data_IF_599143235819
#
_entry.id   IF_599143235819
#
_cell.length_a   1.000
_cell.length_b   1.000
_cell.length_c   1.000
_cell.angle_alpha   90.00
_cell.angle_beta   90.00
_cell.angle_gamma   90.00
#
_symmetry.space_group_name_H-M   'P 1'
#
loop_
_entity.id
_entity.type
_entity.pdbx_description
1 polymer ?
#
# COMPACT_ATOMS: atom_id res chain seq x y z
N UNK A 1 51.60 -54.74 18.68
CA UNK A 1 51.74 -54.58 17.38
C UNK A 1 51.67 -53.52 16.24
N UNK A 2 52.53 -53.08 15.92
CA UNK A 2 52.53 -52.01 15.07
C UNK A 2 52.13 -51.97 13.71
N UNK A 3 50.80 -51.91 13.19
CA UNK A 3 50.34 -52.01 12.31
C UNK A 3 50.93 -50.79 11.19
N UNK A 4 52.11 -50.62 10.40
CA UNK A 4 52.91 -50.03 9.58
C UNK A 4 51.21 -49.88 8.60
N UNK A 5 50.62 -48.88 8.37
CA UNK A 5 49.77 -48.88 7.04
C UNK A 5 50.44 -48.16 5.46
N UNK A 6 50.64 -48.55 4.80
CA UNK A 6 51.29 -48.03 4.09
C UNK A 6 50.58 -47.44 3.30
N UNK A 7 51.28 -45.99 3.36
CA UNK A 7 50.96 -44.76 2.13
C UNK A 7 50.54 -45.29 0.85
N UNK A 8 49.64 -45.27 0.38
CA UNK A 8 49.56 -45.50 -0.84
C UNK A 8 49.33 -43.99 -1.52
N UNK A 9 50.00 -44.00 -2.94
CA UNK A 9 50.09 -42.52 -3.12
C UNK A 9 48.90 -42.30 -4.34
N UNK A 10 48.63 -41.12 -4.57
CA UNK A 10 47.11 -41.01 -5.46
C UNK A 10 47.68 -40.96 -7.09
N UNK A 11 47.28 -41.80 -8.12
CA UNK A 11 47.58 -41.60 -9.45
C UNK A 11 47.11 -40.26 -9.93
N UNK A 12 48.00 -39.91 -11.31
CA UNK A 12 47.97 -38.32 -11.53
C UNK A 12 46.43 -38.97 -12.27
N UNK A 13 45.74 -39.70 -13.02
CA UNK A 13 44.35 -40.04 -13.72
C UNK A 13 43.75 -39.85 -12.46
N UNK A 14 43.62 -40.07 -11.34
CA UNK A 14 42.63 -40.40 -10.40
C UNK A 14 42.81 -38.39 -9.76
N UNK A 15 43.92 -37.84 -9.83
CA UNK A 15 43.92 -36.51 -9.18
C UNK A 15 43.22 -35.44 -10.72
N UNK A 16 43.25 -36.03 -11.95
CA UNK A 16 42.68 -35.38 -13.41
C UNK A 16 41.42 -35.27 -12.38
N UNK A 17 40.40 -36.88 -12.46
CA UNK A 17 39.20 -36.78 -12.27
C UNK A 17 38.34 -36.41 -11.40
N UNK A 18 39.63 -36.20 -9.70
CA UNK A 18 39.04 -35.65 -9.32
C UNK A 18 38.72 -34.07 -9.30
N UNK A 19 39.87 -33.48 -10.07
CA UNK A 19 39.62 -32.24 -10.25
C UNK A 19 38.49 -31.64 -11.22
N UNK A 20 38.05 -32.44 -11.98
CA UNK A 20 36.83 -32.56 -12.91
C UNK A 20 35.84 -32.47 -12.71
N UNK A 21 35.28 -33.69 -12.01
CA UNK A 21 34.50 -33.54 -10.59
C UNK A 21 34.14 -32.43 -10.39
N UNK A 22 34.86 -32.01 -9.30
CA UNK A 22 35.33 -30.61 -8.53
C UNK A 22 34.45 -29.57 -8.92
N UNK A 23 34.97 -29.35 -10.02
CA UNK A 23 34.94 -27.84 -11.38
C UNK A 23 33.57 -28.37 -11.82
N UNK A 24 33.12 -29.34 -11.92
CA UNK A 24 31.62 -29.42 -12.35
C UNK A 24 30.76 -29.22 -11.41
N UNK A 25 30.78 -29.72 -9.99
CA UNK A 25 30.11 -29.81 -8.95
C UNK A 25 30.24 -27.78 -8.17
N UNK A 26 31.16 -26.99 -8.59
CA UNK A 26 31.50 -25.92 -8.09
C UNK A 26 30.37 -25.49 -9.34
N UNK A 27 30.63 -25.75 -10.15
CA UNK A 27 29.81 -24.65 -11.54
C UNK A 27 28.19 -24.79 -11.38
N UNK A 28 28.02 -26.13 -10.50
CA UNK A 28 26.46 -26.54 -10.49
C UNK A 28 25.90 -25.64 -9.16
N UNK A 29 26.93 -25.33 -8.11
CA UNK A 29 26.58 -24.61 -6.81
C UNK A 29 26.68 -23.39 -6.99
N UNK A 30 26.87 -22.63 -8.26
CA UNK A 30 27.20 -21.46 -8.05
C UNK A 30 25.94 -20.87 -9.24
N UNK A 31 25.48 -21.72 -9.72
CA UNK A 31 24.34 -21.29 -10.81
C UNK A 31 23.26 -21.72 -9.62
N UNK A 32 22.81 -22.45 -8.49
CA UNK A 32 21.72 -22.49 -7.63
C UNK A 32 22.14 -20.79 -6.72
N UNK A 33 23.24 -20.80 -6.13
CA UNK A 33 23.48 -19.84 -4.94
C UNK A 33 22.92 -18.57 -5.90
N UNK A 34 23.14 -18.41 -7.59
CA UNK A 34 22.68 -16.82 -8.02
C UNK A 34 21.26 -17.39 -8.04
N UNK A 35 20.36 -18.52 -8.56
CA UNK A 35 19.07 -18.40 -9.10
C UNK A 35 18.33 -18.03 -7.22
N UNK A 36 19.16 -18.60 -6.39
CA UNK A 36 18.46 -18.28 -4.91
C UNK A 36 18.79 -16.80 -4.50
N UNK A 37 19.96 -16.03 -4.69
CA UNK A 37 19.93 -14.98 -4.53
C UNK A 37 18.95 -13.81 -5.22
N UNK A 38 18.42 -13.81 -6.53
CA UNK A 38 17.92 -13.12 -7.25
C UNK A 38 16.30 -13.31 -7.05
N UNK A 39 16.10 -14.60 -6.36
CA UNK A 39 14.54 -15.41 -6.01
C UNK A 39 14.59 -14.30 -4.10
N UNK A 40 15.51 -13.88 -3.58
CA UNK A 40 15.38 -13.51 -2.23
C UNK A 40 15.26 -12.32 -2.47
N UNK A 41 15.33 -11.31 -3.15
CA UNK A 41 14.96 -10.01 -3.33
C UNK A 41 13.44 -9.74 -3.26
N UNK A 42 12.74 -10.52 -4.21
CA UNK A 42 10.80 -10.32 -4.44
C UNK A 42 10.37 -10.99 -2.87
N UNK A 43 10.16 -11.36 -2.43
CA UNK A 43 9.53 -11.36 -0.50
C UNK A 43 9.89 -9.78 -0.22
N UNK A 44 11.20 -9.57 -0.02
CA UNK A 44 11.63 -8.00 0.69
C UNK A 44 10.54 -6.85 -0.47
N UNK A 45 10.31 -6.68 -1.30
CA UNK A 45 10.07 -5.43 -2.37
C UNK A 45 8.41 -6.09 -1.94
N UNK A 46 7.80 -7.03 -1.90
CA UNK A 46 6.41 -7.71 -1.90
C UNK A 46 6.02 -7.26 -0.32
N UNK A 47 6.62 -7.45 0.08
CA UNK A 47 6.16 -6.97 1.91
C UNK A 47 6.25 -5.65 2.10
N UNK A 48 7.15 -4.93 1.14
CA UNK A 48 7.15 -3.82 1.36
C UNK A 48 6.09 -2.89 0.93
N UNK A 49 5.41 -3.76 -0.31
CA UNK A 49 4.47 -2.83 -1.28
C UNK A 49 3.43 -2.90 -0.28
N UNK A 50 2.73 -4.45 0.47
CA UNK A 50 1.43 -4.49 1.34
C UNK A 50 2.09 -3.84 2.46
N UNK A 51 3.07 -3.24 3.07
CA UNK A 51 3.11 -2.48 4.17
C UNK A 51 2.71 -1.36 3.71
N UNK A 52 2.99 -0.67 2.98
CA UNK A 52 2.44 0.43 2.31
C UNK A 52 1.07 0.55 1.42
N UNK A 53 0.44 -0.54 1.24
CA UNK A 53 -1.05 -0.38 0.94
C UNK A 53 -1.98 -0.92 2.50
N UNK A 54 -1.13 -1.26 3.41
CA UNK A 54 -1.93 -1.58 4.66
C UNK A 54 -1.92 -0.58 5.15
N UNK A 55 -0.77 0.18 5.47
CA UNK A 55 -0.86 1.49 6.21
C UNK A 55 -1.47 3.16 5.50
N UNK A 56 -1.57 2.52 4.31
CA UNK A 56 -2.69 3.39 3.90
C UNK A 56 -4.07 3.27 4.08
N UNK A 57 -4.58 1.89 3.75
CA UNK A 57 -5.78 1.46 4.10
C UNK A 57 -6.61 1.90 5.40
N UNK A 58 -5.30 1.28 6.35
CA UNK A 58 -5.54 2.21 8.06
C UNK A 58 -5.61 3.33 8.00
N UNK A 59 -5.27 4.14 7.55
CA UNK A 59 -5.35 5.59 7.65
C UNK A 59 -6.89 5.57 7.11
N UNK A 60 -7.07 5.32 5.83
CA UNK A 60 -8.10 5.29 5.47
C UNK A 60 -9.47 5.14 5.97
N UNK A 61 -9.90 3.69 6.48
CA UNK A 61 -10.10 3.12 7.50
C UNK A 61 -10.35 4.01 8.77
N UNK A 62 -9.62 4.45 9.50
CA UNK A 62 -9.74 5.43 10.61
C UNK A 62 -10.69 6.62 10.54
N UNK A 63 -11.23 6.96 9.04
CA UNK A 63 -11.71 7.97 8.98
C UNK A 63 -13.42 8.02 8.46
N UNK A 64 -14.16 9.09 8.87
CA UNK A 64 -15.85 9.12 9.41
C UNK A 64 -15.85 8.74 7.65
N UNK A 65 -17.11 7.84 7.86
CA UNK A 65 -18.42 8.16 6.61
C UNK A 65 -19.65 8.23 7.29
N UNK A 66 -20.10 9.34 7.53
CA UNK A 66 -20.92 10.45 7.52
C UNK A 66 -21.75 10.42 6.58
N UNK A 67 -23.13 11.38 7.09
CA UNK A 67 -24.18 12.06 5.80
C UNK A 67 -23.00 13.28 5.61
N UNK A 68 -22.62 14.08 6.40
CA UNK A 68 -22.00 15.65 5.81
C UNK A 68 -20.82 15.23 6.52
N UNK A 69 -20.00 16.38 5.61
CA UNK A 69 -18.39 16.54 5.82
C UNK A 69 -18.39 16.92 6.90
N UNK A 70 -17.35 16.63 7.46
CA UNK A 70 -16.53 17.02 9.29
C UNK A 70 -17.01 18.28 9.59
N UNK A 71 -16.21 18.96 8.82
CA UNK A 71 -16.72 21.01 9.08
C UNK A 71 -18.32 21.24 8.56
N UNK A 72 -18.77 20.20 8.49
CA UNK A 72 -20.51 21.18 8.63
C UNK A 72 -21.01 21.08 10.23
N UNK A 73 -21.50 22.26 11.09
CA UNK A 73 -22.46 21.83 12.16
C UNK A 73 -23.38 21.20 12.53
N UNK A 74 -23.76 20.59 11.31
CA UNK A 74 -25.13 19.16 11.46
C UNK A 74 -24.59 17.93 11.49
N UNK A 75 -22.89 17.69 11.57
CA UNK A 75 -22.76 16.35 11.34
C UNK A 75 -23.31 15.50 11.98
N UNK A 76 -23.16 15.94 13.47
CA UNK A 76 -23.64 15.31 15.28
C UNK A 76 -25.10 15.08 14.70
N UNK A 77 -25.84 15.65 13.73
CA UNK A 77 -27.40 15.22 14.02
C UNK A 77 -28.41 15.41 12.36
N UNK A 78 -27.93 15.59 11.36
CA UNK A 78 -28.72 14.95 10.20
C UNK A 78 -28.36 13.71 9.93
N UNK A 79 -29.85 13.54 10.05
CA UNK A 79 -30.86 11.99 9.18
C UNK A 79 -30.47 11.28 8.44
N UNK A 80 -30.11 12.06 7.57
CA UNK A 80 -29.85 11.99 5.94
C UNK A 80 -28.85 13.15 5.61
N UNK A 81 -27.98 12.50 3.78
CA UNK A 81 -27.31 14.40 3.45
C UNK A 81 -28.12 14.76 3.06
N UNK A 82 -29.71 15.35 3.58
CA UNK A 82 -30.41 16.47 2.85
C UNK A 82 -30.62 17.43 4.42
N UNK A 83 -30.23 17.00 5.61
CA UNK A 83 -29.80 17.33 6.86
C UNK A 83 -28.42 18.23 6.86
N UNK A 84 -27.53 18.65 5.82
CA UNK A 84 -26.64 19.04 5.74
C UNK A 84 -27.08 20.72 5.32
N UNK A 85 -25.77 21.40 5.96
CA UNK A 85 -26.25 23.06 5.96
C UNK A 85 -26.45 23.45 4.68
N UNK A 86 -25.84 22.57 3.79
CA UNK A 86 -25.87 22.89 2.19
C UNK A 86 -25.20 21.84 1.00
N UNK A 87 -25.75 21.83 -0.28
CA UNK A 87 -24.95 20.56 -0.64
C UNK A 87 -23.83 20.95 -1.01
N UNK A 88 -22.64 21.55 -0.54
CA UNK A 88 -21.53 21.79 -0.52
C UNK A 88 -20.89 21.05 1.10
N UNK A 89 -21.67 20.68 1.56
CA UNK A 89 -21.84 19.98 2.64
C UNK A 89 -21.75 18.56 2.89
N UNK A 90 -22.20 18.11 1.22
CA UNK A 90 -22.84 16.88 1.67
C UNK A 90 -21.62 16.27 1.22
N UNK A 91 -21.46 15.27 2.41
CA UNK A 91 -20.45 14.65 1.35
C UNK A 91 -19.84 13.46 0.19
N UNK A 92 -19.14 13.91 -0.87
CA UNK A 92 -19.12 13.32 -1.98
C UNK A 92 -17.79 12.68 -2.65
N UNK A 93 -17.59 11.64 -3.71
CA UNK A 93 -16.51 10.80 -3.93
C UNK A 93 -15.30 12.18 -4.59
N UNK A 94 -14.39 11.88 -3.65
CA UNK A 94 -13.25 12.82 -3.71
C UNK A 94 -13.26 14.30 -3.17
N UNK A 95 -11.38 14.65 -2.98
CA UNK A 95 -11.28 15.60 -1.97
C UNK A 95 -12.57 17.32 -2.36
N UNK A 96 -13.22 17.59 -1.00
CA UNK A 96 -14.12 18.72 -1.13
C UNK A 96 -13.51 19.89 -0.94
N UNK A 97 -14.28 20.61 -0.76
CA UNK A 97 -14.29 22.31 -0.99
C UNK A 97 -15.08 22.78 -0.31
N UNK A 98 -15.12 22.32 1.47
CA UNK A 98 -16.04 22.83 2.60
C UNK A 98 -15.99 24.54 2.67
N UNK A 99 -17.03 25.27 2.31
CA UNK A 99 -17.32 26.67 2.86
C UNK A 99 -17.25 26.43 4.32
N UNK A 100 -16.15 27.63 4.75
CA UNK A 100 -15.21 28.77 4.03
C UNK A 100 -14.38 28.26 3.23
N UNK A 101 -13.89 27.42 3.30
CA UNK A 101 -12.34 26.49 2.93
C UNK A 101 -12.43 26.89 0.75
N UNK A 102 -12.03 27.50 0.34
CA UNK A 102 -11.72 27.81 -1.31
C UNK A 102 -10.74 26.41 -1.77
N UNK A 103 -9.76 25.80 -1.06
CA UNK A 103 -8.90 25.00 -1.48
C UNK A 103 -9.68 23.66 -1.12
N UNK A 104 -9.38 22.27 -2.25
CA UNK A 104 -9.47 21.20 -2.01
C UNK A 104 -8.87 20.54 -0.66
N UNK A 105 -9.71 19.61 0.01
CA UNK A 105 -8.89 18.60 0.89
C UNK A 105 -7.90 18.23 0.18
N UNK A 106 -6.67 17.95 1.39
CA UNK A 106 -5.44 17.81 1.10
C UNK A 106 -4.62 16.52 2.22
N UNK A 107 -4.36 15.12 1.90
CA UNK A 107 -3.73 14.49 2.82
C UNK A 107 -2.77 14.66 3.73
N UNK A 108 -1.92 15.78 3.77
CA UNK A 108 -1.19 16.14 4.29
C UNK A 108 -1.18 18.14 4.39
N UNK A 109 -2.14 18.27 4.73
CA UNK A 109 -2.77 19.86 4.88
C UNK A 109 -1.25 20.52 5.76
N UNK A 110 -1.16 21.66 5.53
CA UNK A 110 -0.88 22.76 5.94
C UNK A 110 -1.99 23.39 7.06
N UNK A 111 -1.67 24.52 8.10
CA UNK A 111 -2.15 24.91 9.06
C UNK A 111 -3.11 25.88 8.10
N UNK A 112 -3.67 26.02 6.48
CA UNK A 112 -4.18 26.70 6.40
C UNK A 112 -5.10 26.02 5.36
N UNK A 113 -5.18 24.91 5.06
CA UNK A 113 -6.09 23.67 3.94
C UNK A 113 -6.47 22.56 5.11
N UNK A 114 -8.30 22.41 4.82
CA UNK A 114 -8.29 21.36 5.31
C UNK A 114 -7.65 20.16 5.21
N UNK A 115 -8.01 19.11 5.82
CA UNK A 115 -6.90 17.85 5.86
C UNK A 115 -8.20 16.40 5.60
N UNK A 116 -7.61 15.69 4.73
CA UNK A 116 -8.80 14.55 4.35
C UNK A 116 -9.42 13.75 5.41
N UNK A 117 -10.52 14.22 5.67
CA UNK A 117 -11.18 13.64 7.30
C UNK A 117 -12.40 12.53 6.82
N UNK A 118 -12.88 12.57 5.46
CA UNK A 118 -13.27 11.78 5.11
C UNK A 118 -13.17 10.43 4.54
N UNK A 119 -13.62 9.40 4.12
CA UNK A 119 -13.20 8.06 3.76
C UNK A 119 -12.81 8.65 2.20
N UNK A 120 -13.99 8.61 1.89
CA UNK A 120 -13.63 8.91 -0.21
C UNK A 120 -13.21 10.47 -0.53
N UNK A 121 -12.54 11.34 0.48
CA UNK A 121 -11.51 11.89 -0.08
C UNK A 121 -9.99 11.49 -0.77
N UNK A 122 -9.79 10.38 -0.39
CA UNK A 122 -9.05 9.39 -0.84
C UNK A 122 -9.12 9.57 -1.93
N UNK A 123 -10.25 9.48 -2.55
CA UNK A 123 -10.55 8.97 -4.29
C UNK A 123 -9.47 9.89 -5.12
N UNK A 124 -8.78 9.34 -6.11
CA UNK A 124 -7.69 9.93 -6.67
C UNK A 124 -5.73 10.31 -6.01
N UNK A 125 -6.29 9.86 -4.59
CA UNK A 125 -5.06 10.38 -4.45
C UNK A 125 -4.06 9.32 -4.91
N UNK A 126 -3.14 9.75 -5.52
CA UNK A 126 -1.60 9.49 -6.19
C UNK A 126 -0.48 9.67 -5.62
N UNK A 127 0.68 8.95 -5.09
CA UNK A 127 1.91 9.11 -4.74
C UNK A 127 2.80 8.04 -5.50
N UNK A 128 3.73 9.24 -6.02
CA UNK A 128 4.55 8.43 -6.74
C UNK A 128 6.24 9.07 -6.69
N UNK A 129 7.44 7.93 -6.25
CA UNK A 129 8.67 8.59 -5.85
C UNK A 129 9.39 10.04 -5.36
N UNK A 130 10.17 9.84 -4.74
CA UNK A 130 10.60 11.14 -4.01
C UNK A 130 11.26 12.36 -5.10
N UNK A 131 11.10 12.13 -6.23
CA UNK A 131 11.02 13.15 -7.15
C UNK A 131 10.58 13.49 -8.34
N UNK A 132 8.83 13.21 -7.75
CA UNK A 132 7.45 13.32 -8.68
C UNK A 132 7.01 14.72 -8.19
N UNK A 133 5.76 15.25 -8.12
CA UNK A 133 5.11 16.28 -7.68
C UNK A 133 3.98 15.66 -5.86
N UNK A 134 4.18 14.60 -5.98
CA UNK A 134 3.70 13.61 -4.62
C UNK A 134 4.41 12.33 -4.07
N UNK A 135 5.62 12.70 -3.40
CA UNK A 135 6.44 11.77 -2.92
C UNK A 135 5.67 11.01 -2.20
N UNK A 136 5.80 8.91 -1.97
CA UNK A 136 5.56 8.67 -0.74
C UNK A 136 5.93 8.54 0.49
N UNK A 137 4.71 9.50 1.08
CA UNK A 137 5.46 10.51 2.48
C UNK A 137 3.92 9.77 3.57
N UNK A 138 4.97 9.38 4.84
CA UNK A 138 3.70 9.57 5.96
C UNK A 138 2.60 10.46 6.37
N UNK A 139 1.58 10.05 7.39
CA UNK A 139 0.34 10.98 7.71
C UNK A 139 0.96 12.62 7.74
N UNK A 140 2.04 13.13 7.90
CA UNK A 140 2.80 13.74 7.96
C UNK A 140 3.03 14.90 7.45
N UNK A 141 3.21 14.22 6.21
CA UNK A 141 3.50 14.85 5.43
C UNK A 141 5.34 14.77 4.67
N UNK A 142 6.26 13.84 5.77
CA UNK A 142 7.31 13.35 5.67
C UNK A 142 7.20 12.16 4.60
N UNK A 143 8.23 12.91 3.28
CA UNK A 143 8.81 11.77 2.41
C UNK A 143 9.52 9.95 3.43
N UNK A 144 9.32 9.45 3.12
CA UNK A 144 9.74 8.29 2.95
C UNK A 144 10.76 7.33 2.17
N UNK A 145 12.36 8.04 2.82
CA UNK A 145 13.16 7.59 1.94
C UNK A 145 13.39 5.90 1.16
N UNK A 146 14.00 5.14 0.44
CA UNK A 146 14.13 4.39 -0.46
C UNK A 146 13.28 3.63 -1.25
N UNK A 147 12.15 4.77 -1.14
CA UNK A 147 10.53 4.25 -1.62
C UNK A 147 10.67 4.65 -3.15
N UNK A 148 11.58 4.96 -3.90
CA UNK A 148 11.68 5.88 -5.35
C UNK A 148 11.44 4.52 -6.31
N UNK A 149 11.28 3.80 -6.28
CA UNK A 149 10.69 2.37 -7.43
C UNK A 149 9.33 1.88 -7.00
N UNK A 150 8.38 2.58 -6.21
CA UNK A 150 6.83 2.40 -5.42
C UNK A 150 6.28 3.59 -5.84
N UNK A 151 4.76 3.30 -6.32
CA UNK A 151 3.82 4.35 -6.18
C UNK A 151 2.56 3.40 -5.79
N UNK A 152 1.77 4.38 -5.61
CA UNK A 152 0.20 4.36 -4.91
C UNK A 152 -0.62 5.27 -5.30
N UNK A 153 -1.85 4.37 -6.00
CA UNK A 153 -3.45 5.30 -6.09
C UNK A 153 -4.40 4.45 -5.40
N UNK A 154 -5.17 5.24 -5.19
CA UNK A 154 -6.52 4.94 -4.25
C UNK A 154 -7.71 5.55 -4.91
N UNK A 155 -8.35 4.74 -5.19
CA UNK A 155 -10.09 4.67 -5.75
C UNK A 155 -10.98 4.27 -4.37
N UNK A 156 -11.65 5.02 -4.40
CA UNK A 156 -12.98 4.98 -3.58
C UNK A 156 -14.14 5.14 -4.06
N UNK A 157 -15.04 4.46 -4.48
CA UNK A 157 -16.02 3.74 -5.36
C UNK A 157 -17.06 3.70 -3.86
N UNK A 158 -18.67 3.82 -4.62
CA UNK A 158 -19.63 3.56 -4.52
C UNK A 158 -19.73 2.05 -4.40
N UNK A 159 -20.28 1.07 -3.36
CA UNK A 159 -20.59 -0.13 -3.79
C UNK A 159 -21.54 -0.86 -3.59
N UNK A 160 -22.84 0.12 -3.99
CA UNK A 160 -24.46 -0.69 -3.97
C UNK A 160 -24.23 -1.93 -4.66
N UNK A 161 -24.41 -2.85 -3.48
CA UNK A 161 -24.96 -4.51 -3.67
C UNK A 161 -23.79 -4.71 -3.67
N UNK A 162 -22.33 -5.02 -3.55
CA UNK A 162 -21.35 -5.51 -3.35
C UNK A 162 -21.98 -6.52 -2.08
N UNK A 163 -22.42 -5.82 -0.55
CA UNK A 163 -22.58 -6.67 -0.27
C UNK A 163 -23.98 -6.75 0.63
N UNK A 164 -24.42 -8.41 1.05
CA UNK A 164 -26.10 -8.40 1.31
C UNK A 164 -26.33 -7.51 2.10
N UNK A 165 -27.72 -6.96 2.25
CA UNK A 165 -28.44 -6.55 3.28
C UNK A 165 -27.76 -5.15 3.66
N UNK A 166 -27.11 -4.53 2.93
CA UNK A 166 -26.81 -2.86 3.06
C UNK A 166 -27.54 -2.13 2.30
N UNK A 167 -27.98 -0.99 2.97
CA UNK A 167 -28.54 0.01 1.75
C UNK A 167 -27.89 0.51 0.51
N UNK A 168 -28.30 1.28 -0.30
CA UNK A 168 -27.19 2.09 -1.50
C UNK A 168 -26.72 3.02 -0.55
N UNK A 169 -25.90 3.31 -0.91
CA UNK A 169 -25.31 4.84 -0.40
C UNK A 169 -24.75 4.50 0.85
N UNK A 170 -24.98 3.62 1.75
CA UNK A 170 -23.87 3.16 2.67
C UNK A 170 -22.86 2.46 2.80
N UNK A 171 -22.44 2.24 1.56
CA UNK A 171 -21.19 1.01 1.08
C UNK A 171 -20.11 2.39 0.46
N UNK A 172 -18.90 2.26 0.72
CA UNK A 172 -17.97 2.47 -0.32
C UNK A 172 -16.46 1.38 -0.31
N UNK A 173 -16.23 0.90 -1.55
CA UNK A 173 -15.08 0.19 -1.65
C UNK A 173 -13.83 0.86 -1.81
N UNK A 174 -13.28 0.69 -1.11
CA UNK A 174 -11.91 1.35 -1.30
C UNK A 174 -10.95 0.37 -1.49
N UNK A 175 -10.01 0.86 -2.44
CA UNK A 175 -9.08 0.11 -3.84
C UNK A 175 -7.57 0.67 -3.18
N UNK A 176 -6.78 0.45 -3.03
CA UNK A 176 -5.30 0.87 -2.44
C UNK A 176 -4.35 0.00 -3.86
N UNK A 177 -3.80 0.87 -4.61
CA UNK A 177 -3.01 -0.10 -5.37
C UNK A 177 -1.85 0.05 -5.03
N UNK A 178 -1.11 -0.71 -5.16
CA UNK A 178 0.74 -0.36 -4.80
C UNK A 178 1.53 -1.00 -5.76
N UNK A 179 2.25 -0.16 -6.75
CA UNK A 179 3.24 -0.55 -8.03
C UNK A 179 4.22 -0.67 -7.34
N UNK A 180 4.73 -1.57 -7.38
CA UNK A 180 6.30 -1.91 -7.00
C UNK A 180 7.23 -2.14 -8.09
N UNK A 181 8.69 -1.70 -7.79
CA UNK A 181 9.38 -2.20 -8.67
C UNK A 181 9.36 -3.44 -9.86
N UNK A 182 9.99 -3.44 -10.60
CA UNK A 182 10.16 -4.21 -11.99
C UNK A 182 8.06 -4.44 -12.16
N UNK A 183 7.37 -3.39 -11.66
CA UNK A 183 5.97 -3.36 -12.33
C UNK A 183 4.76 -4.77 -11.77
N UNK A 184 5.16 -4.63 -10.15
CA UNK A 184 4.61 -6.12 -9.21
C UNK A 184 3.84 -4.97 -8.52
N UNK A 185 2.37 -5.55 -8.78
CA UNK A 185 1.26 -4.53 -8.36
C UNK A 185 0.61 -5.35 -7.43
N UNK A 186 0.25 -4.80 -6.53
CA UNK A 186 -0.50 -5.20 -5.24
C UNK A 186 -2.08 -4.12 -5.34
N UNK A 187 -2.43 -4.90 -5.51
CA UNK A 187 -4.03 -4.58 -4.98
C UNK A 187 -4.86 -5.08 -3.75
N UNK A 188 -5.11 -4.01 -2.60
CA UNK A 188 -5.85 -4.03 -1.59
C UNK A 188 -7.25 -3.49 -1.85
N UNK A 189 -8.27 -4.57 -1.17
CA UNK A 189 -9.56 -3.59 -1.21
C UNK A 189 -9.91 -3.90 0.27
N UNK A 190 -11.11 -3.05 0.81
CA UNK A 190 -11.74 -2.94 1.97
C UNK A 190 -12.95 -2.25 1.66
N UNK A 191 -13.91 -2.30 2.56
CA UNK A 191 -15.23 -1.84 2.37
C UNK A 191 -15.62 -1.13 3.92
N UNK A 192 -16.25 0.01 3.61
CA UNK A 192 -16.52 0.91 4.55
C UNK A 192 -18.43 1.35 4.65
N UNK A 193 -18.42 0.95 5.98
CA UNK A 193 -19.56 0.81 6.01
C UNK A 193 -20.39 2.05 6.66
N UNK A 194 -21.65 2.73 6.37
CA UNK A 194 -21.97 3.88 7.08
C UNK A 194 -23.03 3.29 7.92
N UNK A 195 -22.02 2.92 9.19
CA UNK A 195 -22.36 2.45 10.75
C UNK A 195 -22.76 3.46 11.53
N UNK A 196 -22.32 4.73 11.37
CA UNK A 196 -22.69 5.48 12.42
C UNK A 196 -22.09 7.06 11.93
N UNK A 197 -23.50 7.71 11.02
CA UNK A 197 -23.62 8.35 9.81
C UNK A 197 -23.32 10.51 11.16
N UNK A 198 -23.24 10.08 11.73
CA UNK A 198 -22.77 11.83 12.72
C UNK A 198 -21.63 11.29 13.48
N UNK A 199 -21.21 10.58 13.57
CA UNK A 199 -19.36 10.50 14.15
C UNK A 199 -18.60 10.52 13.12
N UNK A 200 -17.98 11.54 12.93
CA UNK A 200 -16.76 12.00 11.95
C UNK A 200 -15.55 11.28 12.24
#
# INVERSE_FOLDING_TARGET
MSSRRGSLGLSLIEVVVFIIVLGVGFSGILILYNQTTRASVDPVVRKQAVAIATSLMEEIQLRGFTYCDPDDPNVYAAADTTGCTSAAHVDNIGPDTTPPSTTAETRNASPADPRFDHVNDYHGLAMANSSGPNPIQDATGTTIQGLDGYSVQVAVETADGDLPNVNAGDTLRITVTVTAPAGVTINQQGYRLRYAPNTP
#
